data_IF_052696794199
#
_entry.id   IF_052696794199
#
_cell.length_a   1.000
_cell.length_b   1.000
_cell.length_c   1.000
_cell.angle_alpha   90.00
_cell.angle_beta   90.00
_cell.angle_gamma   90.00
#
_symmetry.space_group_name_H-M   'P 1'
#
loop_
_entity.id
_entity.type
_entity.pdbx_description
1 polymer ?
#
# COMPACT_ATOMS: atom_id res chain seq x y z
N UNK A 1 28.40 -1.46 -11.53
CA UNK A 1 26.85 -1.56 -11.84
C UNK A 1 26.18 -1.00 -12.55
N UNK A 2 25.40 -1.83 -13.54
CA UNK A 2 24.85 -1.03 -14.70
C UNK A 2 23.06 -1.50 -14.48
N UNK A 3 22.13 -0.32 -14.89
CA UNK A 3 20.92 -0.72 -14.14
C UNK A 3 20.26 -1.77 -15.50
N UNK A 4 20.98 -2.27 -16.23
CA UNK A 4 20.75 -3.16 -17.28
C UNK A 4 21.07 -4.45 -16.62
N UNK A 5 22.35 -4.63 -15.89
CA UNK A 5 22.33 -6.23 -15.27
C UNK A 5 21.80 -6.35 -13.79
N UNK A 6 21.37 -5.19 -13.40
CA UNK A 6 20.29 -5.26 -12.30
C UNK A 6 18.74 -6.06 -13.11
N UNK A 7 18.05 -5.48 -14.05
CA UNK A 7 17.40 -6.35 -14.83
C UNK A 7 17.61 -7.49 -15.25
N UNK A 8 19.06 -7.85 -15.46
CA UNK A 8 18.99 -9.22 -15.25
C UNK A 8 19.36 -9.92 -14.25
N UNK A 9 19.61 -9.40 -13.41
CA UNK A 9 19.50 -10.34 -11.67
C UNK A 9 18.25 -10.54 -11.43
N UNK A 10 17.21 -9.13 -11.50
CA UNK A 10 15.99 -9.50 -11.51
C UNK A 10 15.31 -10.46 -11.99
N UNK A 11 15.47 -10.85 -13.23
CA UNK A 11 14.67 -12.23 -14.28
C UNK A 11 15.60 -13.24 -13.22
N UNK A 12 16.72 -13.79 -13.02
CA UNK A 12 17.30 -14.73 -12.87
C UNK A 12 16.48 -14.88 -11.28
N UNK A 13 16.31 -13.84 -10.46
CA UNK A 13 16.02 -14.15 -8.98
C UNK A 13 14.17 -14.74 -9.15
N UNK A 14 13.81 -14.13 -10.19
CA UNK A 14 12.00 -14.52 -10.67
C UNK A 14 12.24 -15.75 -10.96
N UNK A 15 12.69 -16.09 -12.01
CA UNK A 15 12.80 -17.71 -12.61
C UNK A 15 13.58 -18.78 -11.77
N UNK A 16 14.20 -18.03 -10.92
CA UNK A 16 15.30 -19.26 -10.39
C UNK A 16 15.63 -19.98 -11.01
N UNK A 17 16.14 -20.04 -12.00
CA UNK A 17 16.75 -20.39 -13.49
C UNK A 17 17.53 -19.50 -14.35
N UNK A 18 18.86 -20.33 -14.32
CA UNK A 18 19.35 -18.95 -15.74
C UNK A 18 19.12 -19.07 -16.78
N UNK A 19 18.75 -20.29 -17.22
CA UNK A 19 18.41 -20.83 -18.49
C UNK A 19 17.21 -19.90 -19.00
N UNK A 20 15.99 -20.15 -18.21
CA UNK A 20 15.20 -19.48 -18.43
C UNK A 20 14.80 -18.12 -18.56
N UNK A 21 15.53 -17.53 -17.87
CA UNK A 21 16.17 -16.18 -17.54
C UNK A 21 16.99 -15.53 -18.59
N UNK A 22 17.78 -16.50 -19.11
CA UNK A 22 18.40 -15.62 -20.09
C UNK A 22 17.54 -15.78 -21.96
N UNK A 23 16.44 -16.81 -22.10
CA UNK A 23 15.47 -17.05 -22.94
C UNK A 23 14.18 -16.19 -23.26
N UNK A 24 14.28 -15.10 -21.56
CA UNK A 24 12.95 -14.14 -21.92
C UNK A 24 13.88 -13.17 -22.31
N UNK A 25 15.60 -12.85 -21.67
CA UNK A 25 16.16 -12.24 -22.30
C UNK A 25 16.85 -11.73 -23.49
N UNK A 26 16.74 -13.46 -23.96
CA UNK A 26 17.00 -13.14 -25.57
C UNK A 26 18.98 -12.63 -25.32
N UNK A 27 18.98 -13.42 -24.32
CA UNK A 27 20.71 -13.81 -23.87
C UNK A 27 20.83 -14.97 -24.08
N UNK A 28 22.42 -15.25 -24.30
CA UNK A 28 22.77 -16.56 -24.28
C UNK A 28 22.84 -16.84 -22.35
N UNK A 29 22.68 -18.32 -22.68
CA UNK A 29 23.47 -18.49 -20.58
C UNK A 29 24.63 -18.13 -20.41
N UNK A 30 25.68 -18.52 -21.27
CA UNK A 30 27.03 -17.97 -20.85
C UNK A 30 27.20 -16.77 -20.45
N UNK A 31 26.07 -15.50 -21.41
CA UNK A 31 26.72 -13.96 -21.16
C UNK A 31 25.70 -13.95 -20.31
N UNK A 32 24.70 -14.33 -19.55
CA UNK A 32 23.88 -13.52 -18.51
C UNK A 32 24.91 -14.05 -17.12
N UNK A 33 25.16 -15.60 -17.00
CA UNK A 33 26.10 -15.90 -16.43
C UNK A 33 27.61 -14.82 -16.07
N UNK A 34 27.82 -14.70 -16.76
CA UNK A 34 29.14 -13.65 -16.54
C UNK A 34 28.85 -12.27 -16.15
N UNK A 35 27.31 -12.01 -16.86
CA UNK A 35 27.27 -10.52 -16.18
C UNK A 35 26.88 -10.58 -14.57
N UNK A 36 26.32 -11.51 -14.16
CA UNK A 36 25.74 -12.11 -12.98
C UNK A 36 27.07 -12.32 -12.14
N UNK A 37 28.34 -12.73 -12.66
CA UNK A 37 29.17 -13.50 -11.94
C UNK A 37 29.99 -12.14 -11.77
N UNK A 38 30.16 -10.81 -12.93
CA UNK A 38 31.49 -9.55 -12.76
C UNK A 38 30.25 -8.66 -11.29
N UNK A 39 28.73 -8.61 -12.06
CA UNK A 39 28.23 -8.15 -10.35
C UNK A 39 28.48 -8.49 -9.10
N UNK A 40 28.62 -9.49 -8.88
CA UNK A 40 28.81 -10.37 -7.79
C UNK A 40 30.38 -9.87 -7.39
N UNK A 41 30.98 -9.78 -8.15
CA UNK A 41 32.53 -9.24 -7.99
C UNK A 41 32.15 -8.21 -7.89
N UNK A 42 32.07 -7.37 -8.41
CA UNK A 42 31.98 -5.08 -8.15
C UNK A 42 31.32 -5.19 -6.55
N UNK A 43 30.32 -6.00 -6.12
CA UNK A 43 29.50 -6.20 -4.97
C UNK A 43 30.78 -7.19 -3.83
N UNK A 44 31.33 -7.47 -4.11
CA UNK A 44 32.03 -8.62 -3.06
C UNK A 44 31.04 -9.73 -2.23
N UNK A 45 30.25 -9.84 -3.44
CA UNK A 45 29.51 -10.84 -2.49
C UNK A 45 28.27 -11.85 -3.49
N UNK A 46 28.59 -13.08 -2.76
CA UNK A 46 27.76 -13.51 -3.66
C UNK A 46 26.15 -12.92 -3.34
N UNK A 47 25.50 -13.23 -4.57
CA UNK A 47 23.76 -12.92 -4.59
C UNK A 47 23.28 -14.10 -4.52
N UNK A 48 23.62 -15.56 -5.25
CA UNK A 48 23.08 -16.67 -5.59
C UNK A 48 23.86 -17.81 -4.67
N UNK A 49 22.70 -18.32 -4.57
CA UNK A 49 23.43 -19.87 -4.01
C UNK A 49 22.61 -20.95 -4.94
N UNK A 50 23.43 -21.97 -5.16
CA UNK A 50 23.07 -23.09 -6.27
C UNK A 50 22.98 -24.45 -5.22
N UNK A 51 21.49 -24.33 -5.51
CA UNK A 51 20.82 -25.40 -4.57
C UNK A 51 20.39 -26.25 -5.22
N UNK A 52 20.52 -27.74 -5.64
CA UNK A 52 19.47 -28.76 -6.40
C UNK A 52 19.26 -28.23 -7.97
N UNK A 53 20.31 -27.36 -8.67
CA UNK A 53 19.49 -27.23 -10.18
C UNK A 53 18.32 -25.62 -9.99
N UNK A 54 18.33 -24.99 -8.68
CA UNK A 54 17.77 -24.29 -8.82
C UNK A 54 18.51 -22.66 -8.48
N UNK A 55 18.75 -21.68 -8.33
CA UNK A 55 19.20 -20.63 -8.02
C UNK A 55 18.54 -19.88 -7.08
N UNK A 56 18.83 -19.51 -5.44
CA UNK A 56 18.10 -19.62 -4.41
C UNK A 56 19.17 -17.80 -4.19
N UNK A 57 18.38 -16.77 -3.70
CA UNK A 57 19.02 -15.50 -3.47
C UNK A 57 19.90 -16.02 -1.57
N UNK A 58 20.69 -15.55 -1.95
CA UNK A 58 21.43 -14.87 -0.39
C UNK A 58 20.75 -14.02 0.27
N UNK A 59 21.37 -13.65 1.04
CA UNK A 59 20.92 -12.41 2.08
C UNK A 59 21.01 -11.14 1.29
N UNK A 60 22.56 -10.86 0.83
CA UNK A 60 22.96 -9.73 0.21
C UNK A 60 22.10 -9.67 -1.28
N UNK A 61 21.56 -10.98 -2.08
CA UNK A 61 20.74 -10.79 -2.98
C UNK A 61 19.51 -11.00 -2.45
N UNK A 62 18.75 -10.57 -1.56
CA UNK A 62 17.88 -10.20 -1.05
C UNK A 62 17.27 -9.01 -0.94
N UNK A 63 18.93 -8.64 0.01
CA UNK A 63 18.67 -6.76 0.00
C UNK A 63 18.99 -6.11 -1.35
N UNK A 64 19.80 -7.03 -2.30
CA UNK A 64 19.41 -5.96 -3.42
C UNK A 64 18.34 -6.25 -4.28
N UNK A 65 17.67 -7.35 -4.42
CA UNK A 65 16.37 -7.44 -5.03
C UNK A 65 15.37 -6.17 -4.74
N UNK A 66 15.28 -6.29 -3.48
CA UNK A 66 14.83 -5.01 -3.33
C UNK A 66 14.87 -3.58 -3.66
N UNK A 67 16.20 -3.14 -4.06
CA UNK A 67 17.01 -2.04 -3.90
C UNK A 67 16.89 -1.87 -5.60
N UNK A 68 17.07 -3.12 -6.28
CA UNK A 68 17.19 -3.05 -7.74
C UNK A 68 15.44 -2.82 -8.37
N UNK A 69 14.66 -3.28 -7.76
CA UNK A 69 13.36 -3.15 -8.33
C UNK A 69 12.89 -1.62 -7.90
N UNK A 70 13.30 -1.09 -6.96
CA UNK A 70 13.20 0.40 -6.50
C UNK A 70 13.71 1.05 -8.33
N UNK A 71 15.34 0.47 -8.18
CA UNK A 71 15.77 1.53 -9.52
C UNK A 71 15.44 1.41 -10.81
N UNK A 72 14.93 -0.01 -11.15
CA UNK A 72 14.42 -0.20 -12.13
C UNK A 72 12.96 0.29 -12.76
N UNK A 73 12.65 0.60 -11.47
CA UNK A 73 10.64 1.14 -11.44
C UNK A 73 10.96 2.63 -11.73
N UNK A 74 11.72 3.59 -10.81
CA UNK A 74 12.55 4.89 -11.32
C UNK A 74 12.60 5.19 -12.65
N UNK A 75 13.93 4.49 -13.13
CA UNK A 75 14.12 4.20 -14.56
C UNK A 75 13.04 4.12 -15.95
N UNK A 76 11.96 3.17 -15.58
CA UNK A 76 11.04 2.82 -16.69
C UNK A 76 10.38 4.44 -16.35
N UNK A 77 9.66 4.32 -15.14
CA UNK A 77 9.06 6.11 -15.06
C UNK A 77 9.56 7.12 -15.26
N UNK A 78 11.35 7.34 -15.46
CA UNK A 78 11.88 8.21 -16.54
C UNK A 78 11.70 8.50 -17.84
N UNK A 79 11.50 6.90 -18.38
CA UNK A 79 11.99 6.42 -19.49
C UNK A 79 10.55 7.12 -20.51
N UNK A 80 9.47 6.59 -19.63
CA UNK A 80 8.15 6.87 -20.04
C UNK A 80 7.73 8.01 -20.02
N UNK A 81 8.23 9.44 -19.22
CA UNK A 81 7.99 10.61 -19.34
C UNK A 81 8.84 11.22 -20.48
N UNK A 82 9.72 10.67 -20.78
CA UNK A 82 10.63 11.13 -22.04
C UNK A 82 9.99 11.25 -23.18
N UNK A 83 9.31 9.62 -23.22
CA UNK A 83 8.60 9.13 -24.64
C UNK A 83 7.34 9.89 -25.07
N UNK A 84 6.83 10.26 -24.03
CA UNK A 84 5.90 11.41 -24.37
C UNK A 84 5.80 12.76 -24.25
N UNK A 85 7.04 13.10 -24.63
CA UNK A 85 7.33 14.59 -24.65
C UNK A 85 6.38 15.20 -25.69
N UNK A 86 6.15 14.45 -26.83
CA UNK A 86 5.60 15.35 -27.57
C UNK A 86 4.11 15.60 -28.00
N UNK A 87 3.22 16.73 -27.62
CA UNK A 87 1.67 16.82 -27.70
C UNK A 87 0.80 15.85 -27.44
N UNK A 88 0.95 14.73 -26.91
CA UNK A 88 0.13 13.52 -26.10
C UNK A 88 0.38 13.62 -25.09
N UNK A 89 -0.71 13.76 -23.82
CA UNK A 89 -0.80 13.28 -22.75
C UNK A 89 -1.02 12.04 -22.59
N UNK A 90 -0.10 10.71 -22.33
CA UNK A 90 -0.21 9.59 -21.97
C UNK A 90 0.85 9.69 -21.03
N UNK A 91 0.69 8.29 -20.50
CA UNK A 91 1.75 7.93 -19.16
C UNK A 91 0.88 7.40 -17.90
N UNK A 92 1.58 6.49 -17.23
CA UNK A 92 1.21 5.84 -15.94
C UNK A 92 1.46 7.10 -15.21
N UNK A 93 -0.03 6.96 -13.70
CA UNK A 93 0.30 7.06 -12.60
C UNK A 93 -0.22 6.83 -11.35
N UNK A 94 1.04 6.78 -10.55
CA UNK A 94 0.98 5.50 -9.31
C UNK A 94 0.19 6.13 -8.06
N UNK A 95 -0.60 5.39 -7.74
CA UNK A 95 -1.69 6.31 -6.32
C UNK A 95 -1.35 5.26 -5.34
N UNK A 96 -0.84 5.05 -4.30
CA UNK A 96 -0.69 4.14 -3.17
C UNK A 96 -2.14 4.56 -2.38
N UNK A 97 -2.73 3.27 -1.69
CA UNK A 97 -3.69 3.91 -0.68
C UNK A 97 -3.94 2.70 0.29
N UNK A 98 -4.38 3.17 1.23
CA UNK A 98 -4.86 2.53 2.20
C UNK A 98 -6.00 1.81 2.06
N UNK A 99 -6.79 0.97 2.59
CA UNK A 99 -8.30 0.44 2.54
C UNK A 99 -9.34 1.36 3.26
N UNK A 100 -9.56 2.09 2.30
CA UNK A 100 -10.50 2.95 2.65
C UNK A 100 -11.51 3.53 2.14
N UNK A 101 -12.91 3.58 2.31
CA UNK A 101 -14.20 4.16 1.28
C UNK A 101 -14.08 5.60 0.61
N UNK A 102 -13.11 6.72 1.20
CA UNK A 102 -12.59 7.48 0.72
C UNK A 102 -12.07 7.52 -0.83
N UNK A 103 -11.11 6.43 -1.15
CA UNK A 103 -10.92 5.68 -2.54
C UNK A 103 -12.22 5.97 -3.76
N UNK A 104 -13.65 5.70 -3.47
CA UNK A 104 -14.53 6.08 -4.33
C UNK A 104 -14.57 7.40 -4.87
N UNK A 105 -14.32 8.01 -4.07
CA UNK A 105 -14.05 10.03 -4.15
C UNK A 105 -12.84 9.97 -5.29
N UNK A 106 -11.50 9.34 -4.53
CA UNK A 106 -10.55 9.41 -5.43
C UNK A 106 -11.02 8.98 -7.03
N UNK A 107 -11.50 7.89 -6.88
CA UNK A 107 -11.80 7.21 -8.42
C UNK A 107 -12.82 8.03 -9.35
N UNK A 108 -13.79 8.68 -8.58
CA UNK A 108 -15.10 9.49 -9.36
C UNK A 108 -14.06 10.70 -9.71
N UNK A 109 -13.31 11.73 -9.13
CA UNK A 109 -12.63 12.94 -9.44
C UNK A 109 -12.14 12.47 -10.83
N UNK A 110 -11.29 11.23 -10.70
CA UNK A 110 -10.13 10.33 -11.51
C UNK A 110 -11.17 9.81 -12.74
N UNK A 111 -12.15 9.55 -13.00
CA UNK A 111 -12.47 8.73 -14.37
C UNK A 111 -13.03 10.09 -15.21
N UNK A 112 -12.92 10.87 -15.48
CA UNK A 112 -13.68 12.57 -16.56
C UNK A 112 -12.47 12.14 -17.12
N UNK A 113 -10.77 12.20 -16.37
CA UNK A 113 -9.67 12.05 -16.86
C UNK A 113 -9.31 11.19 -17.50
N UNK A 114 -9.60 9.95 -17.07
CA UNK A 114 -9.30 8.81 -17.99
C UNK A 114 -10.29 8.58 -19.44
N UNK A 115 -11.39 9.14 -19.07
CA UNK A 115 -12.29 8.97 -20.70
C UNK A 115 -11.26 10.18 -21.92
N UNK A 116 -11.28 11.57 -20.83
CA UNK A 116 -10.70 12.56 -21.71
C UNK A 116 -9.03 12.03 -22.40
N UNK A 117 -8.52 11.41 -21.51
CA UNK A 117 -6.90 11.26 -21.71
C UNK A 117 -6.92 9.36 -21.69
N UNK A 118 -7.30 8.77 -22.72
CA UNK A 118 -7.46 7.40 -22.97
C UNK A 118 -6.04 6.44 -22.63
N UNK A 119 -5.10 7.56 -22.64
CA UNK A 119 -3.90 6.91 -22.87
C UNK A 119 -3.10 7.12 -21.43
N UNK A 120 -3.53 7.84 -20.09
CA UNK A 120 -3.27 7.82 -19.02
C UNK A 120 -3.89 6.32 -18.31
N UNK A 121 -2.80 5.58 -17.74
CA UNK A 121 -3.18 4.52 -17.06
C UNK A 121 -2.94 4.90 -15.47
N UNK A 122 -3.77 4.05 -14.94
CA UNK A 122 -4.02 4.32 -13.15
C UNK A 122 -3.92 3.12 -12.52
N UNK A 123 -2.02 2.90 -11.79
CA UNK A 123 -1.91 2.10 -11.00
C UNK A 123 -2.33 2.04 -9.42
N UNK A 124 -3.23 1.68 -8.93
CA UNK A 124 -3.71 1.61 -7.62
C UNK A 124 -2.65 0.70 -6.48
N UNK A 125 -2.35 0.94 -5.87
CA UNK A 125 -0.99 0.15 -5.25
C UNK A 125 -1.99 -0.27 -3.57
N UNK A 126 -2.31 -1.13 -3.32
CA UNK A 126 -2.64 -1.70 -1.63
C UNK A 126 -1.60 -1.36 -0.50
N UNK A 127 -1.87 -0.41 0.19
CA UNK A 127 -0.64 -0.97 1.59
C UNK A 127 -1.28 0.06 2.73
N UNK A 128 -0.20 -0.30 3.17
CA UNK A 128 -0.27 0.71 4.81
C UNK A 128 0.39 2.18 4.30
N UNK A 129 0.28 2.84 5.64
CA UNK A 129 0.54 4.77 5.29
C UNK A 129 2.20 4.34 5.61
N UNK A 130 2.73 3.65 6.56
CA UNK A 130 4.54 3.19 6.43
C UNK A 130 5.09 2.88 4.73
N UNK A 131 4.54 1.96 4.10
CA UNK A 131 4.65 1.73 2.66
C UNK A 131 4.57 2.71 2.11
N UNK A 132 3.15 3.40 1.62
CA UNK A 132 3.18 4.60 0.96
C UNK A 132 3.98 5.77 1.14
N UNK A 133 4.40 6.09 2.23
CA UNK A 133 5.23 6.99 2.48
C UNK A 133 6.73 6.93 2.01
N UNK A 134 7.44 5.91 2.49
CA UNK A 134 8.63 5.03 1.48
C UNK A 134 8.36 5.03 0.39
N UNK A 135 7.46 4.71 0.02
CA UNK A 135 7.44 4.75 -1.67
C UNK A 135 7.23 5.98 -2.30
N UNK A 136 6.22 6.91 -1.81
CA UNK A 136 6.18 8.29 -2.25
C UNK A 136 7.95 9.40 -1.97
N UNK A 137 8.64 8.90 -0.74
CA UNK A 137 10.02 9.59 -0.68
C UNK A 137 10.81 9.07 -1.79
N UNK A 138 10.88 7.41 -2.11
CA UNK A 138 11.65 7.28 -3.35
C UNK A 138 11.13 7.53 -4.94
N UNK A 139 9.88 7.85 -4.81
CA UNK A 139 9.16 8.65 -6.21
C UNK A 139 8.78 7.14 -7.26
N UNK A 140 8.51 6.48 -6.41
CA UNK A 140 7.70 5.10 -6.89
C UNK A 140 6.25 5.46 -7.41
N UNK A 141 5.61 6.14 -6.19
CA UNK A 141 4.21 6.53 -6.38
C UNK A 141 4.24 7.89 -6.69
N UNK A 142 2.92 8.58 -6.86
CA UNK A 142 3.14 10.13 -7.30
C UNK A 142 1.98 10.31 -6.28
N UNK A 143 0.98 10.02 -5.88
CA UNK A 143 0.20 10.47 -4.61
C UNK A 143 -0.22 9.24 -3.89
N UNK A 144 -0.08 9.44 -2.60
CA UNK A 144 -1.22 8.45 -1.54
C UNK A 144 -2.58 8.79 -1.17
N UNK A 145 -3.17 7.93 -0.87
CA UNK A 145 -4.73 8.01 0.11
C UNK A 145 -4.20 7.67 1.05
N UNK A 146 -4.32 8.57 2.22
CA UNK A 146 -3.65 7.77 3.78
C UNK A 146 -5.20 8.07 4.88
N UNK A 147 -5.24 7.28 5.54
CA UNK A 147 -6.37 7.30 6.69
C UNK A 147 -5.84 7.51 7.85
N UNK A 148 -5.45 8.59 8.53
CA UNK A 148 -4.60 9.02 9.69
C UNK A 148 -5.71 10.23 10.49
N UNK A 149 -5.43 10.08 12.16
CA UNK A 149 -6.22 11.08 12.54
C UNK A 149 -5.93 12.33 12.22
N UNK A 150 -4.13 12.74 11.78
CA UNK A 150 -3.74 14.17 11.43
C UNK A 150 -3.44 13.99 10.60
N UNK A 151 -3.15 15.35 9.83
CA UNK A 151 -2.70 15.43 8.24
C UNK A 151 -1.32 15.37 8.52
N UNK A 152 -0.30 14.35 7.74
CA UNK A 152 1.17 14.10 7.72
C UNK A 152 1.88 15.64 7.09
N UNK A 153 2.96 16.30 8.23
CA UNK A 153 3.45 17.48 8.01
C UNK A 153 4.28 17.64 6.85
N UNK A 154 5.13 16.71 6.69
CA UNK A 154 6.07 16.05 5.77
C UNK A 154 5.78 16.52 4.44
N UNK A 155 4.47 16.37 3.43
CA UNK A 155 3.68 16.13 2.28
C UNK A 155 3.21 17.25 1.72
N UNK A 156 2.42 17.43 0.85
CA UNK A 156 1.72 18.29 0.33
C UNK A 156 0.42 17.74 0.77
N UNK A 157 -0.49 17.53 1.02
CA UNK A 157 -2.24 17.18 1.41
C UNK A 157 -3.26 18.00 0.76
N UNK A 158 -4.51 17.19 0.49
CA UNK A 158 -5.57 17.72 0.66
C UNK A 158 -6.48 16.64 1.37
N UNK A 159 -7.70 16.66 2.49
CA UNK A 159 -8.31 16.36 3.12
C UNK A 159 -9.21 15.99 1.51
N UNK A 160 -9.60 14.65 2.05
CA UNK A 160 -10.54 14.27 0.91
C UNK A 160 -12.03 14.16 1.69
N UNK A 161 -13.24 14.44 1.69
CA UNK A 161 -14.20 15.11 2.73
C UNK A 161 -14.91 13.93 2.83
N UNK A 162 -14.58 13.06 3.03
CA UNK A 162 -14.88 11.65 4.40
C UNK A 162 -14.23 10.94 4.94
N UNK A 163 -14.88 10.63 6.46
CA UNK A 163 -14.38 9.88 7.34
C UNK A 163 -14.49 8.59 7.87
N UNK A 164 -13.89 7.98 7.62
CA UNK A 164 -13.97 6.37 8.26
C UNK A 164 -14.22 5.76 9.49
N UNK A 165 -15.41 5.64 9.92
CA UNK A 165 -16.04 5.38 11.06
C UNK A 165 -15.10 4.12 12.16
N UNK A 166 -14.44 3.92 13.28
CA UNK A 166 -14.15 2.41 13.42
C UNK A 166 -15.10 2.09 14.28
N UNK A 167 -15.17 0.75 14.28
CA UNK A 167 -15.65 -0.26 14.98
C UNK A 167 -15.30 -1.60 15.14
N UNK A 168 -16.21 -2.64 15.29
CA UNK A 168 -16.17 -3.92 16.05
C UNK A 168 -16.58 -4.56 14.51
N UNK A 169 -15.95 -5.72 13.91
CA UNK A 169 -16.94 -7.06 13.53
C UNK A 169 -16.69 -7.83 14.48
N UNK A 170 -17.63 -8.52 14.51
CA UNK A 170 -18.21 -9.97 15.35
C UNK A 170 -18.78 -10.87 14.84
N UNK A 171 -18.85 -12.23 15.22
CA UNK A 171 -19.99 -12.69 15.02
C UNK A 171 -21.39 -12.33 15.48
N UNK A 172 -22.27 -12.92 14.81
CA UNK A 172 -23.58 -12.34 15.21
C UNK A 172 -24.27 -12.92 16.33
N UNK A 173 -23.72 -14.17 16.74
CA UNK A 173 -23.86 -14.87 18.05
C UNK A 173 -23.00 -14.53 19.32
N UNK A 174 -21.83 -13.75 19.38
CA UNK A 174 -21.25 -12.77 20.30
C UNK A 174 -22.08 -12.15 21.01
N UNK A 175 -21.67 -12.45 22.60
CA UNK A 175 -22.77 -10.84 23.10
C UNK A 175 -22.75 -9.73 23.02
N UNK A 176 -21.28 -9.04 22.44
CA UNK A 176 -21.19 -7.85 21.84
C UNK A 176 -22.08 -7.59 20.79
N UNK A 177 -22.76 -8.61 20.29
CA UNK A 177 -22.92 -8.44 18.76
C UNK A 177 -24.80 -7.58 19.21
N UNK A 178 -25.59 -8.19 20.06
CA UNK A 178 -26.59 -7.56 20.73
C UNK A 178 -26.72 -5.71 21.14
N UNK A 179 -24.92 -5.48 21.38
CA UNK A 179 -25.57 -3.85 21.35
C UNK A 179 -25.27 -3.02 20.22
N UNK A 180 -25.89 -1.80 20.49
CA UNK A 180 -25.62 -1.12 19.54
C UNK A 180 -24.47 -0.07 19.48
N UNK A 181 -23.68 -0.12 20.04
CA UNK A 181 -22.33 0.59 19.74
C UNK A 181 -21.63 -0.27 21.20
N UNK A 182 -19.97 0.17 21.07
CA UNK A 182 -18.81 -0.77 21.78
C UNK A 182 -18.38 0.39 22.14
N UNK A 183 -17.83 0.15 23.70
CA UNK A 183 -17.09 1.47 24.56
C UNK A 183 -15.97 0.82 24.26
N UNK A 184 -14.93 1.88 24.96
CA UNK A 184 -13.70 1.24 24.82
C UNK A 184 -13.10 0.10 26.40
N UNK A 185 -13.42 0.12 27.39
CA UNK A 185 -13.62 -0.99 28.72
C UNK A 185 -14.32 -2.03 27.82
N UNK A 186 -15.05 -2.49 27.19
CA UNK A 186 -15.67 -3.58 26.54
C UNK A 186 -14.30 -4.40 25.48
N UNK A 187 -13.58 -4.03 25.07
CA UNK A 187 -12.17 -3.95 24.94
C UNK A 187 -11.54 -4.97 25.61
N UNK A 188 -11.28 -4.60 26.91
CA UNK A 188 -10.33 -4.48 27.60
C UNK A 188 -9.93 -6.41 27.87
N UNK A 189 -10.85 -6.93 28.28
CA UNK A 189 -11.33 -8.62 28.38
C UNK A 189 -11.26 -9.22 26.80
N UNK A 190 -11.62 -8.47 25.65
CA UNK A 190 -11.82 -9.16 24.36
C UNK A 190 -10.42 -9.54 23.82
N UNK A 191 -10.78 -10.44 23.55
CA UNK A 191 -9.43 -11.10 22.30
C UNK A 191 -9.44 -10.13 20.45
N UNK A 192 -8.26 -9.62 20.65
CA UNK A 192 -8.62 -8.52 19.39
C UNK A 192 -7.79 -8.71 18.05
N UNK A 193 -8.15 -8.40 17.11
CA UNK A 193 -7.52 -8.54 15.78
C UNK A 193 -7.32 -7.07 15.11
N UNK A 194 -5.98 -6.34 15.24
CA UNK A 194 -5.91 -4.87 14.99
C UNK A 194 -5.08 -4.67 13.94
N UNK A 195 -4.98 -4.01 13.38
CA UNK A 195 -4.20 -3.13 12.39
C UNK A 195 -2.91 -2.54 12.93
N UNK A 196 -1.64 -3.16 11.99
CA UNK A 196 -0.41 -2.56 12.85
C UNK A 196 -0.35 -1.14 12.90
N UNK A 197 -0.95 -0.38 12.62
CA UNK A 197 -1.12 0.97 12.18
C UNK A 197 -1.71 1.52 13.66
N UNK A 198 -2.81 0.82 13.77
CA UNK A 198 -3.64 1.54 15.37
C UNK A 198 -2.85 0.79 16.45
N UNK A 199 -2.04 0.36 16.57
CA UNK A 199 -1.63 -0.29 17.97
C UNK A 199 -0.40 0.85 18.14
N UNK A 200 -0.32 1.40 17.13
CA UNK A 200 0.94 2.75 17.12
C UNK A 200 0.10 4.22 17.26
N UNK A 201 -0.87 4.65 17.41
CA UNK A 201 -1.87 5.25 17.17
C UNK A 201 -2.29 6.34 18.18
N UNK A 202 -1.60 7.14 18.90
CA UNK A 202 -1.72 8.12 20.03
C UNK A 202 -2.96 8.23 20.43
N UNK A 203 -4.20 8.89 19.25
CA UNK A 203 -5.26 9.29 19.81
C UNK A 203 -5.90 7.75 19.69
N UNK A 204 -5.90 6.84 19.08
CA UNK A 204 -6.51 5.56 19.42
C UNK A 204 -6.54 5.32 21.07
N UNK A 205 -4.98 5.49 21.84
CA UNK A 205 -4.66 4.72 22.46
C UNK A 205 -5.79 5.75 23.85
N UNK A 206 -5.48 7.16 23.52
CA UNK A 206 -6.14 8.58 24.40
C UNK A 206 -7.49 8.51 24.16
N UNK A 207 -8.42 7.37 23.18
CA UNK A 207 -9.74 7.36 22.82
C UNK A 207 -9.86 5.95 24.24
N UNK A 208 -9.01 4.89 23.64
CA UNK A 208 -9.03 3.45 24.98
C UNK A 208 -8.91 3.90 26.23
N UNK A 209 -8.33 4.77 26.35
CA UNK A 209 -8.24 5.03 27.93
C UNK A 209 -7.10 4.31 28.53
N UNK A 210 -6.49 3.21 27.61
CA UNK A 210 -5.20 2.09 28.03
C UNK A 210 -4.03 2.44 26.89
N UNK A 211 -3.48 1.77 27.47
CA UNK A 211 -2.05 1.24 26.30
C UNK A 211 -2.56 0.29 25.72
N UNK A 212 -2.07 0.59 24.17
CA UNK A 212 -3.40 -0.67 23.10
C UNK A 212 -2.30 -2.41 23.49
N UNK A 213 -1.06 -1.76 23.05
CA UNK A 213 0.07 -3.31 23.62
C UNK A 213 -0.57 -4.28 25.10
N UNK A 214 -1.05 -3.57 26.12
CA UNK A 214 -1.67 -4.24 26.95
C UNK A 214 -2.75 -5.17 26.59
N UNK A 215 -4.05 -4.90 25.80
CA UNK A 215 -4.91 -5.71 25.06
C UNK A 215 -4.19 -7.64 24.93
N UNK A 216 -5.29 -8.25 24.77
CA UNK A 216 -5.07 -9.46 24.20
C UNK A 216 -4.96 -9.72 22.88
N UNK A 217 -3.27 -9.16 22.16
CA UNK A 217 -3.93 -9.20 20.54
C UNK A 217 -3.82 -10.23 20.24
N UNK A 218 -4.58 -11.06 19.54
CA UNK A 218 -4.48 -12.53 19.02
C UNK A 218 -3.84 -12.26 17.23
N UNK A 219 -3.97 -11.31 16.42
CA UNK A 219 -3.61 -10.68 15.35
C UNK A 219 -3.29 -9.77 15.26
N UNK A 220 -2.44 -9.12 13.95
CA UNK A 220 -2.35 -8.28 13.42
C UNK A 220 -2.59 -8.08 11.98
N UNK A 221 -2.97 -7.25 11.13
CA UNK A 221 -3.51 -6.99 10.04
C UNK A 221 -2.83 -5.81 9.28
N UNK A 222 -2.05 -5.73 7.78
CA UNK A 222 -1.96 -4.82 7.12
C UNK A 222 -3.19 -4.16 6.21
N UNK A 223 -4.03 -5.27 5.38
CA UNK A 223 -5.30 -5.34 4.91
C UNK A 223 -6.78 -6.00 5.40
N UNK A 224 -7.58 -5.63 5.61
CA UNK A 224 -8.66 -6.17 6.26
C UNK A 224 -9.45 -7.53 5.59
N UNK A 225 -9.30 -7.34 4.14
CA UNK A 225 -9.74 -8.91 3.64
C UNK A 225 -9.30 -10.09 4.89
N UNK A 226 -8.07 -10.52 4.51
CA UNK A 226 -7.64 -11.26 5.40
C UNK A 226 -8.26 -11.88 6.90
N UNK A 227 -7.94 -10.79 7.63
CA UNK A 227 -8.41 -10.21 9.01
C UNK A 227 -9.87 -10.49 9.14
N UNK A 228 -10.72 -10.54 8.11
CA UNK A 228 -12.22 -10.74 8.02
C UNK A 228 -12.29 -12.40 8.87
N UNK A 229 -11.71 -13.30 7.67
CA UNK A 229 -11.62 -14.65 8.09
C UNK A 229 -11.05 -15.38 9.54
N UNK A 230 -10.36 -14.72 10.04
CA UNK A 230 -10.24 -14.57 11.58
C UNK A 230 -11.05 -14.24 12.44
N UNK A 231 -11.60 -13.45 12.38
CA UNK A 231 -12.83 -13.39 13.14
C UNK A 231 -13.70 -14.07 12.50
N UNK A 232 -14.13 -14.39 11.63
CA UNK A 232 -15.42 -15.32 11.33
C UNK A 232 -14.72 -16.80 11.90
N UNK A 233 -13.52 -17.23 12.13
CA UNK A 233 -13.48 -18.71 12.72
C UNK A 233 -12.98 -18.42 14.12
N UNK A 234 -13.63 -16.99 14.76
CA UNK A 234 -13.59 -16.82 16.25
C UNK A 234 -12.48 -16.52 17.31
N UNK A 235 -10.70 -16.21 16.01
CA UNK A 235 -10.00 -15.71 16.91
C UNK A 235 -9.69 -14.62 17.78
N UNK A 236 -10.57 -13.73 17.25
CA UNK A 236 -10.91 -12.53 17.69
C UNK A 236 -11.90 -11.60 17.52
N UNK A 237 -11.82 -10.33 17.94
CA UNK A 237 -13.23 -9.37 17.59
C UNK A 237 -12.03 -8.35 16.72
N UNK A 238 -12.40 -8.18 15.34
CA UNK A 238 -11.63 -7.24 14.35
C UNK A 238 -12.19 -6.25 14.16
N UNK A 239 -10.84 -5.01 14.93
CA UNK A 239 -11.27 -4.11 14.65
C UNK A 239 -10.86 -3.35 13.78
N UNK A 240 -11.95 -2.57 12.56
CA UNK A 240 -11.98 -2.18 11.65
C UNK A 240 -12.64 -0.94 11.33
N UNK A 241 -12.54 -0.06 10.10
CA UNK A 241 -13.28 0.50 9.33
C UNK A 241 -14.43 -0.42 8.85
N UNK A 242 -15.87 0.76 9.23
CA UNK A 242 -16.76 0.54 8.67
C UNK A 242 -17.29 0.20 7.01
N UNK A 243 -17.67 -0.88 6.79
CA UNK A 243 -18.22 -1.75 5.67
C UNK A 243 -17.17 -1.90 4.27
N UNK A 244 -15.71 -2.25 5.00
CA UNK A 244 -14.60 -2.63 4.42
C UNK A 244 -14.44 -4.06 4.10
N UNK A 245 -15.52 -4.77 5.43
CA UNK A 245 -15.86 -6.08 5.36
C UNK A 245 -17.00 -6.30 4.62
N UNK A 246 -16.98 -7.21 3.74
CA UNK A 246 -18.29 -7.19 3.02
C UNK A 246 -19.41 -8.52 3.89
N UNK A 247 -20.02 -7.84 4.72
CA UNK A 247 -21.07 -8.65 5.77
C UNK A 247 -22.52 -8.44 5.15
N UNK A 248 -22.70 -7.50 4.25
CA UNK A 248 -24.14 -8.14 4.06
C UNK A 248 -24.54 -8.43 2.75
N UNK A 249 -23.53 -9.77 2.27
CA UNK A 249 -23.29 -10.22 1.17
C UNK A 249 -22.95 -12.34 1.48
N UNK A 250 -23.32 -12.98 0.92
CA UNK A 250 -22.84 -14.41 1.36
C UNK A 250 -21.27 -14.34 1.47
N UNK A 251 -20.45 -13.81 1.66
CA UNK A 251 -18.40 -13.63 2.01
C UNK A 251 -18.64 -14.11 3.43
N UNK A 252 -19.31 -13.41 4.34
CA UNK A 252 -18.99 -13.19 5.39
C UNK A 252 -20.55 -12.77 6.45
N UNK A 253 -21.88 -13.98 6.21
CA UNK A 253 -22.79 -14.27 6.90
C UNK A 253 -23.33 -14.37 8.25
N UNK A 254 -22.12 -14.62 8.73
CA UNK A 254 -21.78 -14.99 10.43
C UNK A 254 -21.84 -13.32 11.13
N UNK A 255 -21.07 -12.51 10.04
CA UNK A 255 -20.26 -11.64 10.73
C UNK A 255 -21.55 -10.46 10.95
N UNK A 256 -20.86 -9.34 11.74
CA UNK A 256 -21.99 -8.52 11.81
C UNK A 256 -20.57 -6.81 12.42
N UNK A 257 -21.31 -5.78 12.32
CA UNK A 257 -20.47 -4.67 12.41
C UNK A 257 -21.12 -3.62 13.39
N UNK A 258 -20.30 -3.04 14.83
CA UNK A 258 -21.13 -2.60 15.78
C UNK A 258 -20.03 -1.09 15.74
N UNK A 259 -20.39 0.00 15.96
CA UNK A 259 -19.56 0.99 15.76
C UNK A 259 -18.90 0.97 17.48
N UNK A 260 -18.30 2.51 17.52
CA UNK A 260 -17.31 2.67 18.54
C UNK A 260 -18.13 3.98 19.54
N UNK A 261 -18.41 3.52 20.79
CA UNK A 261 -19.03 4.75 21.74
C UNK A 261 -17.73 5.13 22.80
N UNK A 262 -17.36 6.68 22.55
CA UNK A 262 -17.58 7.19 21.95
C UNK A 262 -16.99 7.04 20.56
N UNK A 263 -18.36 7.98 19.48
CA UNK A 263 -17.15 7.59 17.79
C UNK A 263 -15.99 8.12 18.00
N UNK A 264 -15.04 6.76 17.38
CA UNK A 264 -14.04 6.72 17.03
C UNK A 264 -13.80 7.06 15.04
N UNK A 265 -12.98 8.50 14.44
CA UNK A 265 -13.06 7.99 13.14
C UNK A 265 -11.80 8.53 12.90
N UNK A 266 -11.36 8.01 11.54
CA UNK A 266 -9.84 8.77 10.69
C UNK A 266 -10.72 9.60 10.09
N UNK A 267 -9.55 10.37 9.65
CA UNK A 267 -9.55 11.36 8.23
C UNK A 267 -8.61 10.88 7.08
N UNK A 268 -9.30 11.33 5.96
CA UNK A 268 -8.60 10.90 4.74
C UNK A 268 -7.77 12.06 4.31
N UNK A 269 -6.40 11.56 3.63
CA UNK A 269 -5.70 12.86 3.17
C UNK A 269 -5.02 12.25 1.57
N UNK A 270 -5.13 13.06 0.82
CA UNK A 270 -4.60 12.64 -0.66
C UNK A 270 -3.05 13.57 0.03
N UNK A 271 -1.97 12.97 -0.49
CA UNK A 271 -0.36 13.00 -0.37
C UNK A 271 0.25 13.55 -1.90
N UNK A 272 1.36 14.07 -1.62
CA UNK A 272 2.10 14.17 -2.40
C UNK A 272 3.30 14.89 -1.72
N UNK A 273 4.40 13.89 -2.17
CA UNK A 273 6.17 15.08 -1.80
C UNK A 273 6.28 16.77 -2.18
N UNK A 274 6.01 17.13 -1.07
CA UNK A 274 6.90 18.58 -1.45
C UNK A 274 8.00 18.73 -2.29
N UNK A 275 8.23 19.62 -3.47
CA UNK A 275 8.90 20.02 -4.53
C UNK A 275 8.81 18.83 -5.47
N UNK A 276 7.98 17.36 -5.98
CA UNK A 276 7.74 16.49 -6.65
C UNK A 276 7.99 16.94 -8.09
N UNK A 277 8.77 16.75 -8.65
CA UNK A 277 8.43 17.04 -10.14
C UNK A 277 7.72 15.37 -10.86
N UNK A 278 6.57 16.24 -11.38
CA UNK A 278 5.40 15.70 -11.96
C UNK A 278 5.82 15.41 -13.21
N UNK A 279 5.61 13.70 -13.79
CA UNK A 279 5.12 13.79 -15.06
C UNK A 279 3.77 14.74 -15.84
N UNK A 280 3.87 14.95 -16.84
CA UNK A 280 2.39 15.29 -17.64
C UNK A 280 1.14 15.04 -16.86
N UNK A 281 0.74 13.25 -17.36
CA UNK A 281 -0.14 12.84 -16.98
C UNK A 281 -0.35 13.06 -15.41
N UNK A 282 0.52 12.87 -14.32
CA UNK A 282 0.62 13.17 -13.11
C UNK A 282 -0.12 14.71 -12.77
N UNK A 283 0.79 15.60 -13.27
CA UNK A 283 0.70 16.81 -13.01
C UNK A 283 -1.08 17.56 -13.71
N UNK A 284 -1.88 16.77 -14.81
CA UNK A 284 -2.87 16.68 -14.70
C UNK A 284 -3.81 15.89 -13.95
N UNK A 285 -3.50 14.94 -13.30
CA UNK A 285 -4.33 14.00 -12.59
C UNK A 285 -4.10 14.79 -10.61
N UNK A 286 -3.21 15.24 -10.85
CA UNK A 286 -2.45 16.58 -9.60
C UNK A 286 -3.70 17.65 -9.67
N UNK A 287 -3.60 18.15 -10.83
CA UNK A 287 -5.11 19.31 -11.03
C UNK A 287 -6.13 19.50 -10.81
N UNK A 288 -6.77 17.89 -11.30
CA UNK A 288 -8.29 17.80 -11.02
C UNK A 288 -8.23 17.23 -9.53
N UNK A 289 -7.28 16.36 -8.87
CA UNK A 289 -7.52 16.22 -7.28
C UNK A 289 -7.62 17.49 -6.89
N UNK A 290 -6.89 18.45 -6.92
CA UNK A 290 -7.43 19.63 -6.29
C UNK A 290 -8.50 20.33 -6.36
N UNK A 291 -8.93 20.39 -7.84
CA UNK A 291 -9.85 21.16 -8.09
C UNK A 291 -11.71 20.02 -7.30
N UNK A 292 -10.79 18.40 -7.23
CA UNK A 292 -12.59 18.23 -6.28
C UNK A 292 -12.00 17.93 -5.02
N UNK A 293 -10.71 18.23 -4.49
CA UNK A 293 -11.06 18.17 -3.01
C UNK A 293 -10.42 19.55 -2.24
N UNK A 294 -10.83 20.63 -3.23
CA UNK A 294 -10.77 22.47 -2.84
C UNK A 294 -9.14 22.53 -2.45
N UNK A 295 -8.84 23.54 -2.39
CA UNK A 295 -7.64 24.61 -1.99
C UNK A 295 -7.97 24.54 -0.57
N UNK A 296 -7.25 23.42 0.17
CA UNK A 296 -6.77 24.44 1.15
C UNK A 296 -5.55 25.21 1.56
N UNK A 297 -5.68 26.44 1.57
CA UNK A 297 -5.30 27.89 2.39
C UNK A 297 -4.37 27.17 3.34
N UNK A 298 -2.75 27.02 2.80
CA UNK A 298 -1.59 26.89 4.01
C UNK A 298 -2.29 27.74 4.65
N UNK A 299 -1.77 27.17 6.01
CA UNK A 299 -1.96 27.46 7.04
C UNK A 299 -0.82 27.36 8.10
#
# INVERSE_FOLDING_TARGET
>A
MELRVLKYFLAVARHRNITRAAEELHLTQPTLSRQLQDLEEDLGTPLFTREKRRMELTEAGLFLKARAEEMTAIETKTLDQFAHLEDFIAGDVYLGCGETKAVRLVVQALTPLGRAYPQIHFHFVSGNDEQTFDALQKGVLDFGLLCQQTPPTDFVYRQVPFDDEWGLYLRRDHPLAQKQAITPQELYEEQLILSRQLLRDHVFAHWLGKDPEKLDIRATYNLVYNAAFLAEQRLGLLLSFKGLVPIEGPEHPDLTFRPFSPAFSSHNYLIWKKEQVFSRAAAIVRARLEEAFGHMTDG
#
